data_IF_442600100979
#
_entry.id   IF_442600100979
#
_cell.length_a   1.000
_cell.length_b   1.000
_cell.length_c   1.000
_cell.angle_alpha   90.00
_cell.angle_beta   90.00
_cell.angle_gamma   90.00
#
_symmetry.space_group_name_H-M   'P 1'
#
loop_
_entity.id
_entity.type
_entity.pdbx_description
1 polymer ?
#
# COMPACT_ATOMS: atom_id res chain seq x y z
N UNK A 1 -3.67 18.85 8.04
CA UNK A 1 -5.05 19.10 8.06
C UNK A 1 -4.81 18.25 6.54
N UNK A 2 -4.15 18.46 5.96
CA UNK A 2 -4.08 18.09 4.13
C UNK A 2 -3.47 16.52 4.11
N UNK A 3 -2.57 16.00 5.53
CA UNK A 3 -1.98 14.90 5.33
C UNK A 3 -3.12 14.29 5.74
N UNK A 4 -4.44 13.94 6.52
CA UNK A 4 -4.83 13.37 7.05
C UNK A 4 -6.30 13.65 6.02
N UNK A 5 -6.33 13.98 5.60
CA UNK A 5 -7.29 14.22 4.40
C UNK A 5 -6.65 13.33 3.33
N UNK A 6 -5.97 13.39 2.60
CA UNK A 6 -5.35 12.89 1.82
C UNK A 6 -5.06 11.15 2.30
N UNK A 7 -4.81 10.53 3.38
CA UNK A 7 -5.10 9.13 4.24
C UNK A 7 -6.09 9.24 4.50
N UNK A 8 -7.55 9.47 4.31
CA UNK A 8 -8.64 9.63 4.57
C UNK A 8 -9.33 9.04 2.57
N UNK A 9 -8.85 9.93 1.85
CA UNK A 9 -9.14 9.83 0.34
C UNK A 9 -8.23 8.56 -0.42
N UNK A 10 -7.45 8.28 0.19
CA UNK A 10 -6.49 7.26 -0.15
C UNK A 10 -7.47 5.47 0.43
N UNK A 11 -7.83 5.70 1.99
CA UNK A 11 -8.70 4.68 2.48
C UNK A 11 -10.04 4.91 1.93
N UNK A 12 -10.48 5.86 1.45
CA UNK A 12 -12.40 5.72 0.48
C UNK A 12 -11.93 4.62 -0.68
N UNK A 13 -10.91 4.90 -1.45
CA UNK A 13 -10.60 4.19 -2.72
C UNK A 13 -10.24 2.72 -2.06
N UNK A 14 -9.32 2.29 -1.42
CA UNK A 14 -9.52 0.90 -0.71
C UNK A 14 -10.57 0.52 -0.38
N UNK A 15 -11.54 0.87 0.43
CA UNK A 15 -12.97 0.36 0.78
C UNK A 15 -13.82 0.28 -0.43
N UNK A 16 -13.47 1.59 -1.21
CA UNK A 16 -14.55 0.85 -3.06
C UNK A 16 -13.56 -0.02 -3.80
N UNK A 17 -12.44 -0.61 -3.06
CA UNK A 17 -11.76 -1.36 -4.43
C UNK A 17 -12.03 -3.15 -3.64
N UNK A 18 -12.45 -2.53 -2.13
CA UNK A 18 -12.63 -4.37 -1.40
C UNK A 18 -14.19 -4.79 -2.20
N UNK A 19 -14.87 -4.10 -2.88
CA UNK A 19 -16.18 -4.58 -2.78
C UNK A 19 -16.09 -5.38 -4.28
N UNK A 20 -15.05 -4.94 -5.22
CA UNK A 20 -14.57 -6.01 -6.33
C UNK A 20 -14.12 -6.79 -5.96
N UNK A 21 -12.98 -7.19 -4.92
CA UNK A 21 -13.02 -9.38 -4.63
C UNK A 21 -14.36 -9.83 -4.55
N UNK A 22 -15.20 -9.04 -3.39
CA UNK A 22 -16.09 -9.72 -3.25
C UNK A 22 -17.14 -10.05 -4.16
N UNK A 23 -17.17 -9.24 -4.89
CA UNK A 23 -17.67 -9.32 -6.16
C UNK A 23 -17.49 -10.89 -7.39
N UNK A 24 -16.19 -11.29 -7.33
CA UNK A 24 -15.59 -12.32 -8.15
C UNK A 24 -15.85 -13.79 -7.44
N UNK A 25 -16.14 -13.80 -5.97
CA UNK A 25 -16.22 -14.86 -5.44
C UNK A 25 -17.61 -15.48 -5.31
N UNK A 26 -18.65 -14.35 -5.47
CA UNK A 26 -19.90 -15.13 -5.47
C UNK A 26 -20.56 -15.50 -7.68
N UNK A 27 -19.46 -15.34 -7.58
CA UNK A 27 -19.55 -15.63 -9.44
C UNK A 27 -18.46 -17.05 -10.18
N UNK A 28 -18.55 -17.98 -9.17
CA UNK A 28 -18.45 -19.56 -10.34
C UNK A 28 -16.95 -19.94 -9.73
N UNK A 29 -17.06 -20.86 -8.39
CA UNK A 29 -16.10 -21.46 -7.84
C UNK A 29 -14.87 -22.39 -8.79
N UNK A 30 -14.25 -21.35 -8.98
CA UNK A 30 -13.62 -22.19 -10.12
C UNK A 30 -11.65 -21.76 -9.15
N UNK A 31 -11.40 -21.36 -8.18
CA UNK A 31 -10.27 -20.93 -7.35
C UNK A 31 -9.97 -21.89 -6.17
N UNK A 32 -8.75 -22.36 -6.24
CA UNK A 32 -8.31 -23.13 -5.08
C UNK A 32 -8.54 -22.92 -3.54
N UNK A 33 -9.34 -23.49 -2.73
CA UNK A 33 -10.05 -22.81 -1.40
C UNK A 33 -8.76 -22.70 -0.25
N UNK A 34 -7.48 -23.06 -0.92
CA UNK A 34 -6.30 -22.76 -0.21
C UNK A 34 -5.81 -21.02 0.32
N UNK A 35 -6.55 -20.61 -0.93
CA UNK A 35 -6.20 -18.74 -0.48
C UNK A 35 -7.54 -17.97 0.65
N UNK A 36 -8.85 -18.92 0.16
CA UNK A 36 -9.96 -18.30 1.15
C UNK A 36 -9.53 -17.95 2.47
N UNK A 37 -9.14 -19.02 3.45
CA UNK A 37 -8.84 -19.19 4.44
C UNK A 37 -7.74 -18.21 4.63
N UNK A 38 -6.77 -17.35 4.09
CA UNK A 38 -5.22 -16.67 4.15
C UNK A 38 -6.41 -15.03 4.02
N UNK A 39 -7.23 -14.88 3.08
CA UNK A 39 -7.78 -13.79 2.97
C UNK A 39 -8.72 -13.57 4.06
N UNK A 40 -9.34 -14.29 4.60
CA UNK A 40 -10.17 -13.89 6.08
C UNK A 40 -9.28 -13.27 6.76
N UNK A 41 -8.16 -14.50 7.19
CA UNK A 41 -7.42 -14.15 8.77
C UNK A 41 -7.01 -12.68 8.20
N UNK A 42 -6.44 -12.62 6.86
CA UNK A 42 -5.75 -11.13 6.56
C UNK A 42 -6.59 -9.94 6.75
N UNK A 43 -8.01 -10.29 6.26
CA UNK A 43 -8.82 -9.22 6.53
C UNK A 43 -8.76 -8.78 7.82
N UNK A 44 -8.93 -9.42 8.66
CA UNK A 44 -8.69 -9.13 10.12
C UNK A 44 -7.66 -8.48 10.64
N UNK A 45 -6.21 -9.08 10.27
CA UNK A 45 -5.06 -8.53 10.29
C UNK A 45 -4.89 -6.75 10.06
N UNK A 46 -5.49 -6.98 8.68
CA UNK A 46 -5.66 -5.44 7.89
C UNK A 46 -6.77 -4.39 8.79
N UNK A 47 -7.87 -4.72 8.99
CA UNK A 47 -8.81 -4.05 9.87
C UNK A 47 -8.22 -3.87 10.98
N UNK A 48 -7.60 -4.36 11.90
CA UNK A 48 -6.41 -4.36 12.99
C UNK A 48 -5.03 -3.16 12.76
N UNK A 49 -4.59 -3.66 11.58
CA UNK A 49 -3.44 -2.41 11.09
C UNK A 49 -3.96 -1.09 11.32
N UNK A 50 -5.08 -0.80 10.39
CA UNK A 50 -5.82 0.42 9.92
C UNK A 50 -6.46 1.12 10.86
N UNK A 51 -7.42 0.12 12.08
CA UNK A 51 -7.51 0.73 13.59
C UNK A 51 -6.01 1.12 14.78
N UNK A 52 -5.32 0.30 14.26
CA UNK A 52 -3.93 0.48 15.32
C UNK A 52 -3.69 2.39 14.53
N UNK A 53 -3.53 2.15 13.40
CA UNK A 53 -2.79 3.82 12.48
C UNK A 53 -3.53 4.91 13.28
N UNK A 54 -5.27 4.69 12.92
CA UNK A 54 -6.05 5.61 13.24
C UNK A 54 -5.85 5.83 14.37
N UNK A 55 -5.95 5.12 15.73
CA UNK A 55 -5.58 5.24 17.12
C UNK A 55 -4.30 5.87 17.43
N UNK A 56 -3.22 5.60 16.28
CA UNK A 56 -1.86 6.34 16.69
C UNK A 56 -2.03 7.90 16.44
N UNK A 57 -3.05 8.26 15.26
CA UNK A 57 -3.11 9.54 14.56
C UNK A 57 -3.88 10.37 15.80
N UNK A 58 -4.87 9.52 16.27
CA UNK A 58 -5.58 10.53 17.19
C UNK A 58 -4.61 10.43 18.77
N UNK A 59 -3.86 9.71 18.62
CA UNK A 59 -3.19 10.17 19.77
C UNK A 59 -2.16 10.69 19.90
N UNK A 60 -1.15 10.95 18.74
CA UNK A 60 -0.49 11.86 18.11
C UNK A 60 -0.63 13.48 18.32
N UNK A 61 -2.60 13.46 17.99
CA UNK A 61 -3.01 14.49 17.46
C UNK A 61 -3.61 14.97 19.17
N UNK A 62 -3.72 14.09 19.82
CA UNK A 62 -3.82 14.50 21.29
C UNK A 62 -2.36 14.84 22.25
N UNK A 63 -1.61 14.14 21.96
CA UNK A 63 -0.27 14.42 22.38
C UNK A 63 0.12 16.28 22.13
N UNK A 64 0.16 16.47 21.13
CA UNK A 64 0.34 17.84 20.78
C UNK A 64 -0.60 19.02 21.13
N UNK A 65 -1.58 18.48 21.27
CA UNK A 65 -2.98 19.69 22.48
C UNK A 65 -2.35 19.45 23.80
N UNK A 66 -1.73 18.59 24.44
CA UNK A 66 -1.46 18.47 25.26
C UNK A 66 -0.03 19.37 26.02
N UNK A 67 0.86 18.90 24.52
CA UNK A 67 1.95 19.85 25.12
C UNK A 67 1.60 21.13 24.77
N UNK A 68 1.10 21.72 24.01
CA UNK A 68 0.25 23.11 24.15
C UNK A 68 -0.17 23.43 25.11
N UNK A 69 -1.26 23.09 25.64
CA UNK A 69 -1.60 23.19 26.87
C UNK A 69 -0.83 23.25 28.10
N UNK A 70 0.47 22.05 28.43
CA UNK A 70 1.02 22.53 29.58
C UNK A 70 2.49 23.48 29.18
N UNK A 71 2.55 23.83 27.93
CA UNK A 71 3.47 24.76 27.25
C UNK A 71 2.77 26.58 27.99
N UNK A 72 1.15 26.37 27.76
CA UNK A 72 0.42 27.65 27.88
C UNK A 72 0.51 27.46 29.62
N UNK A 73 0.51 26.76 30.07
CA UNK A 73 0.41 26.33 31.88
C UNK A 73 1.60 26.93 32.38
N UNK A 74 3.12 26.69 31.80
CA UNK A 74 3.97 26.89 31.98
C UNK A 74 4.41 28.66 31.99
N UNK A 75 4.02 29.21 31.10
CA UNK A 75 3.82 30.66 30.35
C UNK A 75 3.24 31.28 31.66
N UNK A 76 2.09 30.55 32.00
CA UNK A 76 1.25 30.98 32.84
C UNK A 76 1.98 31.07 34.20
N UNK A 77 2.77 30.72 34.37
CA UNK A 77 3.41 30.49 35.98
C UNK A 77 5.02 31.42 35.76
N UNK A 78 5.07 31.87 34.52
CA UNK A 78 6.28 32.78 34.39
C UNK A 78 7.61 32.05 34.42
N UNK A 79 7.47 30.39 33.97
CA UNK A 79 8.62 29.70 33.73
C UNK A 79 8.95 29.71 32.16
N UNK A 80 9.89 29.55 31.47
CA UNK A 80 10.40 28.80 30.20
C UNK A 80 10.25 27.94 29.99
N UNK A 81 10.19 27.29 28.68
CA UNK A 81 10.04 26.17 28.40
C UNK A 81 11.76 25.09 28.90
N UNK A 82 12.34 25.83 29.40
CA UNK A 82 13.53 24.94 29.96
C UNK A 82 13.44 25.11 31.20
N UNK A 83 12.25 25.46 32.12
CA UNK A 83 12.38 25.94 33.86
C UNK A 83 13.60 27.00 33.92
N UNK A 84 14.06 27.92 32.91
CA UNK A 84 14.08 29.24 33.04
C UNK A 84 13.13 30.05 33.12
N UNK A 85 13.17 30.98 34.39
CA UNK A 85 11.77 32.06 34.46
C UNK A 85 12.52 33.48 32.90
N UNK A 86 11.26 32.94 32.47
CA UNK A 86 10.89 34.24 31.54
C UNK A 86 11.53 35.80 31.58
N UNK A 87 11.60 36.00 32.96
CA UNK A 87 11.69 37.09 33.34
C UNK A 87 13.22 37.36 34.27
N UNK A 88 14.02 37.60 33.88
CA UNK A 88 15.37 38.14 34.40
C UNK A 88 15.72 38.58 35.68
N UNK A 89 14.42 39.70 36.05
CA UNK A 89 14.63 40.63 37.24
C UNK A 89 13.06 40.58 38.19
N UNK A 90 12.83 39.92 39.48
CA UNK A 90 12.90 40.35 40.53
C UNK A 90 13.85 39.42 41.74
N UNK A 91 13.87 40.65 42.53
CA UNK A 91 14.26 39.83 43.90
C UNK A 91 13.57 38.61 44.15
N UNK A 92 13.85 37.78 44.67
CA UNK A 92 13.50 37.19 45.23
C UNK A 92 12.23 37.29 46.55
N UNK A 93 11.23 37.13 46.02
CA UNK A 93 10.34 37.26 47.06
C UNK A 93 10.13 35.58 46.88
N UNK A 94 10.39 34.83 47.56
CA UNK A 94 10.53 33.53 47.36
C UNK A 94 8.46 32.89 47.03
N UNK A 95 9.05 32.55 45.83
CA UNK A 95 7.72 32.15 45.21
C UNK A 95 7.08 30.67 46.22
N UNK A 96 5.77 31.14 46.60
CA UNK A 96 5.16 29.94 47.84
C UNK A 96 5.77 28.48 47.17
N UNK A 97 6.39 27.66 48.28
CA UNK A 97 7.24 26.36 47.89
C UNK A 97 6.10 25.67 46.94
N UNK A 98 4.85 25.54 47.24
CA UNK A 98 3.79 24.77 46.14
C UNK A 98 3.65 25.18 44.53
N UNK A 99 4.45 26.49 44.19
CA UNK A 99 4.46 27.08 43.32
C UNK A 99 5.82 26.57 42.22
N UNK A 100 6.80 26.74 43.01
CA UNK A 100 7.88 25.52 42.85
C UNK A 100 7.77 24.26 42.26
N UNK A 101 7.39 23.82 43.40
CA UNK A 101 7.08 21.92 43.06
C UNK A 101 6.01 21.89 41.49
N UNK A 102 4.94 22.63 41.85
CA UNK A 102 3.80 22.44 40.65
C UNK A 102 4.98 23.05 39.52
N UNK A 103 5.88 23.52 39.07
CA UNK A 103 6.39 23.82 37.94
C UNK A 103 7.84 22.72 38.07
N UNK A 104 8.63 22.34 38.56
CA UNK A 104 9.15 21.01 38.57
C UNK A 104 8.45 19.99 37.99
N UNK A 105 7.22 19.54 38.39
CA UNK A 105 6.36 18.63 37.87
C UNK A 105 6.10 18.59 36.81
N UNK A 106 5.31 20.07 35.96
CA UNK A 106 5.19 20.49 34.75
C UNK A 106 6.09 19.97 33.97
N UNK A 107 7.27 20.76 34.16
CA UNK A 107 8.31 20.52 33.01
C UNK A 107 9.15 19.19 33.22
N UNK A 108 8.89 18.35 34.13
CA UNK A 108 9.26 16.98 33.72
C UNK A 108 7.91 16.22 33.33
N UNK A 109 6.89 16.58 33.30
CA UNK A 109 5.33 16.36 32.44
C UNK A 109 5.69 16.54 31.29
N UNK A 110 6.25 17.71 30.84
CA UNK A 110 6.60 18.34 29.12
C UNK A 110 7.69 17.32 28.80
N UNK A 111 8.84 17.19 29.60
CA UNK A 111 9.52 16.07 28.89
C UNK A 111 9.46 14.77 28.76
N UNK A 112 8.34 14.23 29.51
CA UNK A 112 8.11 12.68 29.33
C UNK A 112 7.40 12.99 27.91
N UNK A 113 6.43 13.49 27.96
CA UNK A 113 5.62 14.03 26.80
C UNK A 113 6.16 14.13 25.56
N UNK A 114 7.36 14.93 25.34
CA UNK A 114 8.40 15.06 24.53
C UNK A 114 8.86 13.74 23.69
N UNK A 115 9.06 12.71 24.46
CA UNK A 115 9.88 11.59 24.79
C UNK A 115 8.22 10.46 23.95
N UNK A 116 7.05 10.65 24.44
CA UNK A 116 6.47 9.64 23.70
C UNK A 116 5.69 10.18 22.35
N UNK A 117 5.85 11.67 21.91
CA UNK A 117 5.50 12.18 21.14
C UNK A 117 6.76 11.93 19.90
N UNK A 118 7.80 11.88 20.27
CA UNK A 118 8.92 11.57 19.72
C UNK A 118 8.50 9.74 19.06
N UNK A 119 8.27 9.16 20.16
CA UNK A 119 8.26 7.29 19.89
C UNK A 119 7.09 7.07 18.94
N UNK A 120 6.05 7.97 19.29
CA UNK A 120 4.70 8.21 18.65
C UNK A 120 4.51 8.28 16.79
N UNK A 121 5.71 9.59 16.29
CA UNK A 121 6.34 9.57 15.28
C UNK A 121 7.03 8.42 14.53
N UNK A 122 8.02 7.93 15.42
CA UNK A 122 8.46 6.43 14.90
C UNK A 122 7.81 5.63 14.28
N UNK A 123 6.93 5.48 15.16
CA UNK A 123 5.43 4.00 14.59
C UNK A 123 5.22 4.95 13.44
N UNK A 124 4.59 6.15 13.45
CA UNK A 124 3.87 6.72 12.60
C UNK A 124 4.64 6.21 10.90
N UNK A 125 6.02 6.36 11.10
CA UNK A 125 6.86 6.41 9.88
C UNK A 125 6.85 5.05 9.56
N UNK A 126 6.97 4.00 10.80
CA UNK A 126 7.24 2.69 10.39
C UNK A 126 6.09 1.99 9.81
N UNK A 127 4.27 2.39 10.35
CA UNK A 127 3.33 1.79 9.49
C UNK A 127 2.81 3.03 8.17
N UNK A 128 3.28 3.65 7.51
CA UNK A 128 3.59 4.91 6.20
C UNK A 128 4.28 3.67 5.72
N UNK A 129 5.40 3.18 6.26
CA UNK A 129 6.18 1.92 5.11
C UNK A 129 5.39 1.10 4.92
N UNK A 130 4.89 0.27 5.76
CA UNK A 130 4.10 -1.08 5.52
C UNK A 130 3.29 -1.25 4.92
N UNK A 131 1.83 0.45 4.63
CA UNK A 131 1.13 0.63 3.95
C UNK A 131 2.05 1.07 2.26
N UNK A 132 2.88 1.36 2.23
CA UNK A 132 3.61 2.05 0.50
C UNK A 132 3.97 0.29 0.36
N UNK A 133 4.71 -0.36 0.79
CA UNK A 133 5.26 -2.10 0.63
C UNK A 133 4.03 -2.63 0.21
N UNK A 134 2.57 -2.53 0.81
CA UNK A 134 1.63 -3.06 0.17
C UNK A 134 0.51 -2.78 -0.93
N UNK A 135 1.43 -1.12 -1.05
CA UNK A 135 0.77 -0.21 -2.38
C UNK A 135 1.43 -1.28 -3.24
N UNK A 136 2.76 -1.40 -3.25
CA UNK A 136 3.52 -2.24 -4.01
C UNK A 136 3.56 -3.42 -4.23
N UNK A 137 3.40 -4.21 -2.98
CA UNK A 137 2.63 -5.16 -3.58
C UNK A 137 1.31 -5.57 -4.15
N UNK A 138 0.41 -5.10 -4.30
CA UNK A 138 -0.80 -4.49 -4.52
C UNK A 138 -0.65 -4.18 -6.21
N UNK A 139 0.27 -3.42 -6.89
CA UNK A 139 0.65 -2.96 -8.08
C UNK A 139 1.24 -3.97 -8.97
N UNK A 140 2.23 -5.11 -8.08
CA UNK A 140 2.79 -6.13 -9.00
C UNK A 140 1.50 -7.15 -8.83
N UNK A 141 0.93 -7.78 -8.41
CA UNK A 141 -0.46 -8.49 -8.71
C UNK A 141 -1.35 -7.67 -9.67
N UNK A 142 -1.58 -6.87 -9.53
CA UNK A 142 -2.36 -6.28 -10.79
C UNK A 142 -1.92 -6.09 -11.60
N UNK A 143 -0.84 -5.81 -12.00
CA UNK A 143 0.29 -5.87 -13.08
C UNK A 143 0.33 -7.20 -13.73
N UNK A 144 0.51 -8.26 -12.69
CA UNK A 144 0.23 -9.57 -13.26
C UNK A 144 -0.70 -10.15 -14.25
N UNK A 145 -1.82 -9.38 -13.37
CA UNK A 145 -3.25 -10.00 -13.79
C UNK A 145 -3.51 -9.64 -14.83
N UNK A 146 -2.47 -7.71 -15.54
CA UNK A 146 -2.99 -7.32 -16.64
C UNK A 146 -2.18 -7.90 -17.64
N UNK A 147 -0.99 -8.59 -17.51
CA UNK A 147 -0.02 -9.10 -18.27
C UNK A 147 -0.57 -10.54 -18.49
N UNK A 148 -1.41 -11.29 -18.58
CA UNK A 148 -1.95 -12.08 -18.31
C UNK A 148 -3.47 -11.79 -19.31
N UNK A 149 -4.36 -11.21 -18.89
CA UNK A 149 -5.26 -10.53 -19.90
C UNK A 149 -4.54 -10.08 -20.96
N UNK A 150 -3.20 -9.44 -21.55
CA UNK A 150 -2.79 -8.74 -22.82
C UNK A 150 -2.62 -9.98 -22.99
N UNK A 151 -2.14 -10.40 -22.33
CA UNK A 151 -1.43 -12.35 -23.66
C UNK A 151 -2.56 -13.00 -24.20
N UNK A 152 -3.54 -13.15 -23.52
CA UNK A 152 -4.95 -13.78 -23.99
C UNK A 152 -5.49 -12.72 -25.24
N UNK A 153 -5.64 -11.39 -24.75
CA UNK A 153 -5.81 -10.81 -26.42
C UNK A 153 -5.10 -10.69 -27.31
N UNK A 154 -3.64 -11.02 -26.81
CA UNK A 154 -3.07 -11.36 -27.99
C UNK A 154 -3.05 -12.55 -28.87
N UNK A 155 -3.41 -13.60 -28.20
CA UNK A 155 -3.90 -14.81 -28.97
C UNK A 155 -5.58 -14.58 -29.61
N UNK A 156 -6.12 -13.91 -28.96
CA UNK A 156 -7.37 -13.91 -29.72
C UNK A 156 -7.50 -12.92 -30.25
N UNK A 157 -6.75 -11.85 -30.70
CA UNK A 157 -6.62 -11.04 -31.72
C UNK A 157 -6.91 -11.77 -33.17
N UNK A 158 -5.44 -12.54 -33.33
CA UNK A 158 -5.28 -12.74 -35.05
C UNK A 158 -5.76 -13.66 -35.11
N UNK A 159 -6.78 -14.67 -34.30
CA UNK A 159 -7.38 -15.85 -34.47
C UNK A 159 -8.52 -15.57 -34.84
N UNK A 160 -9.46 -14.30 -33.92
CA UNK A 160 -10.54 -13.44 -34.58
C UNK A 160 -10.96 -13.39 -36.00
N UNK A 161 -9.40 -12.43 -36.14
CA UNK A 161 -9.32 -12.09 -37.60
C UNK A 161 -9.28 -12.88 -38.96
N UNK A 162 -8.75 -13.82 -38.48
CA UNK A 162 -8.59 -15.16 -39.46
C UNK A 162 -10.11 -15.74 -39.59
N UNK A 163 -10.48 -15.48 -38.33
CA UNK A 163 -11.75 -16.57 -38.37
C UNK A 163 -13.13 -15.29 -38.93
N UNK A 164 -13.03 -13.98 -39.11
CA UNK A 164 -13.75 -13.36 -39.47
C UNK A 164 -13.07 -12.97 -41.52
N UNK A 165 -12.15 -13.13 -41.82
CA UNK A 165 -11.86 -13.18 -43.17
C UNK A 165 -12.33 -14.12 -43.71
N UNK A 166 -12.25 -15.62 -43.48
CA UNK A 166 -11.91 -17.02 -43.87
C UNK A 166 -13.81 -17.09 -43.83
N UNK A 167 -14.52 -16.52 -42.95
CA UNK A 167 -16.05 -16.34 -42.28
C UNK A 167 -16.74 -15.40 -43.63
N UNK A 168 -16.19 -14.11 -44.69
CA UNK A 168 -16.79 -13.87 -45.33
C UNK A 168 -16.44 -14.31 -46.70
N UNK A 169 -15.41 -15.06 -47.08
CA UNK A 169 -15.08 -16.05 -48.16
C UNK A 169 -15.74 -16.49 -48.35
N UNK A 170 -16.34 -16.52 -49.73
CA UNK A 170 -17.98 -17.62 -50.61
C UNK A 170 -16.47 -18.78 -51.16
N UNK A 171 -16.51 -20.12 -50.29
CA UNK A 171 -15.92 -21.45 -50.78
C UNK A 171 -15.60 -22.21 -49.45
N UNK A 172 -15.11 -21.08 -47.77
CA UNK A 172 -14.78 -21.77 -47.11
C UNK A 172 -16.12 -22.38 -45.87
N UNK A 173 -17.19 -22.17 -46.46
CA UNK A 173 -18.64 -23.24 -45.79
C UNK A 173 -19.00 -24.59 -45.69
N UNK A 174 -19.24 -24.72 -44.64
CA UNK A 174 -19.46 -26.00 -44.56
C UNK A 174 -20.32 -26.92 -45.34
N UNK A 175 -19.71 -27.68 -46.15
CA UNK A 175 -20.38 -28.23 -47.18
C UNK A 175 -19.53 -27.79 -48.68
N UNK A 176 -18.86 -27.52 -48.74
CA UNK A 176 -17.94 -26.88 -49.64
C UNK A 176 -16.22 -27.77 -49.83
N UNK A 177 -15.45 -27.95 -50.92
CA UNK A 177 -14.77 -28.37 -51.21
C UNK A 177 -12.89 -27.99 -50.37
N UNK A 178 -13.28 -26.70 -49.94
CA UNK A 178 -12.10 -26.02 -49.54
C UNK A 178 -12.17 -26.18 -47.75
N UNK A 179 -13.28 -26.78 -47.72
CA UNK A 179 -13.30 -26.50 -46.19
C UNK A 179 -12.31 -26.98 -45.21
N UNK A 180 -11.35 -28.13 -45.51
CA UNK A 180 -9.78 -28.38 -45.16
C UNK A 180 -8.86 -27.31 -45.24
N UNK A 181 -8.91 -26.08 -45.70
CA UNK A 181 -7.85 -25.39 -45.38
C UNK A 181 -7.65 -24.07 -44.13
N UNK A 182 -9.74 -24.27 -43.79
CA UNK A 182 -9.82 -23.67 -42.70
C UNK A 182 -8.63 -24.25 -41.17
N UNK A 183 -8.65 -25.92 -41.44
CA UNK A 183 -7.51 -26.16 -40.40
C UNK A 183 -6.24 -26.03 -40.87
N UNK A 184 -6.17 -26.14 -41.57
CA UNK A 184 -4.76 -25.99 -41.96
C UNK A 184 -4.31 -24.55 -41.40
N UNK A 185 -4.59 -23.39 -41.59
CA UNK A 185 -4.27 -22.06 -41.43
C UNK A 185 -4.42 -21.77 -40.23
N UNK A 186 -5.66 -22.26 -39.48
CA UNK A 186 -5.85 -21.70 -38.10
C UNK A 186 -5.18 -22.65 -37.19
N UNK A 187 -4.75 -23.86 -37.51
CA UNK A 187 -3.90 -24.83 -36.45
C UNK A 187 -2.38 -23.94 -36.65
N UNK A 188 -1.84 -23.60 -37.36
CA UNK A 188 -0.26 -23.13 -37.83
C UNK A 188 -0.15 -22.06 -36.93
N UNK A 189 -1.32 -21.04 -37.48
CA UNK A 189 -1.22 -19.91 -37.05
C UNK A 189 -1.47 -19.50 -35.74
N UNK A 190 -2.34 -20.34 -35.11
CA UNK A 190 -2.27 -20.83 -33.43
C UNK A 190 -0.98 -20.63 -32.20
N UNK A 191 -0.78 -22.20 -33.74
CA UNK A 191 0.97 -22.78 -32.76
C UNK A 191 2.02 -21.99 -33.18
N UNK A 192 1.77 -21.11 -34.20
CA UNK A 192 3.01 -20.02 -34.12
C UNK A 192 2.79 -18.56 -33.22
N UNK A 193 1.61 -18.44 -32.60
CA UNK A 193 1.24 -16.95 -31.50
C UNK A 193 1.79 -17.96 -29.97
N UNK A 194 1.25 -19.26 -30.04
CA UNK A 194 1.53 -19.42 -28.95
C UNK A 194 3.11 -19.83 -28.41
N UNK A 195 3.85 -20.10 -29.82
CA UNK A 195 5.38 -20.09 -30.00
C UNK A 195 5.67 -18.79 -29.49
N UNK A 196 4.99 -17.49 -29.89
CA UNK A 196 5.70 -16.31 -29.95
C UNK A 196 5.62 -15.94 -28.66
N UNK A 197 4.56 -16.18 -27.83
CA UNK A 197 3.92 -15.77 -26.47
C UNK A 197 4.65 -16.44 -25.44
N UNK A 198 4.66 -17.58 -25.46
CA UNK A 198 5.54 -18.91 -24.96
C UNK A 198 7.28 -18.56 -25.10
N UNK A 199 7.84 -17.94 -25.72
CA UNK A 199 9.06 -17.29 -25.31
C UNK A 199 9.59 -16.30 -24.50
N UNK A 200 9.36 -17.10 -23.04
CA UNK A 200 10.02 -16.28 -22.32
C UNK A 200 10.81 -15.21 -22.58
N UNK A 201 11.26 -14.41 -21.71
CA UNK A 201 11.73 -13.00 -21.96
C UNK A 201 13.38 -13.43 -21.61
N UNK A 202 13.93 -14.14 -22.02
CA UNK A 202 15.58 -14.48 -21.35
C UNK A 202 15.76 -13.63 -20.72
N UNK A 203 15.61 -12.94 -21.31
CA UNK A 203 16.18 -11.27 -20.61
C UNK A 203 16.41 -10.88 -19.21
N UNK A 204 15.20 -11.37 -18.39
CA UNK A 204 14.88 -11.42 -17.43
C UNK A 204 15.17 -12.18 -15.77
N UNK A 205 15.81 -12.96 -16.58
CA UNK A 205 16.81 -13.92 -16.03
C UNK A 205 18.17 -13.56 -15.48
N UNK A 206 18.62 -12.63 -16.56
CA UNK A 206 20.24 -12.45 -16.78
C UNK A 206 20.36 -11.14 -15.62
N UNK A 207 19.51 -10.62 -15.07
CA UNK A 207 19.34 -9.14 -14.16
C UNK A 207 19.44 -9.64 -13.15
N UNK A 208 18.55 -10.56 -12.50
CA UNK A 208 19.06 -10.98 -11.13
C UNK A 208 19.98 -12.09 -10.48
N UNK A 209 20.95 -12.42 -11.72
CA UNK A 209 22.04 -13.11 -11.21
C UNK A 209 23.68 -12.31 -11.41
N UNK A 210 22.82 -10.89 -11.65
CA UNK A 210 23.97 -10.05 -11.86
C UNK A 210 24.24 -9.26 -10.63
N UNK A 211 22.93 -9.20 -9.89
CA UNK A 211 22.77 -8.64 -8.11
C UNK A 211 23.40 -9.24 -7.29
N UNK A 212 23.29 -11.00 -7.32
CA UNK A 212 23.32 -11.62 -6.42
C UNK A 212 24.83 -11.47 -6.23
N UNK A 213 25.84 -11.48 -7.63
CA UNK A 213 27.48 -11.56 -7.51
C UNK A 213 28.18 -9.98 -6.49
N UNK A 214 27.26 -9.18 -6.90
CA UNK A 214 27.98 -7.62 -6.42
C UNK A 214 27.82 -8.19 -4.88
N UNK A 215 26.88 -8.07 -4.27
CA UNK A 215 26.88 -8.73 -2.37
C UNK A 215 27.37 -9.43 -1.73
N UNK A 216 28.31 -10.11 -2.51
CA UNK A 216 29.40 -11.26 -2.34
C UNK A 216 31.00 -10.75 -1.90
N UNK A 217 31.15 -9.39 -2.19
CA UNK A 217 31.87 -9.05 -1.91
C UNK A 217 32.43 -7.74 -0.27
N UNK A 218 32.81 -8.57 0.19
CA UNK A 218 33.63 -7.67 1.74
C UNK A 218 34.60 -6.97 1.36
N UNK A 219 34.68 -5.86 1.64
CA UNK A 219 35.72 -5.36 1.45
C UNK A 219 35.72 -4.52 3.33
#
# INVERSE_FOLDING_TARGET
MLELFLLTLNQGEFIADAGRYQARDNGGDIGPSIFAHDHKSWRKKTERLYRAIYCLNIFRRRLAYFEDDLQLNLERLGCGPSGSPWRESTPSKKMPSAIEDANMDLSAALARLKLYKSRADALTSQADEIVNLRAADKSLEDGAFNLRLAVLAAIVFPATLIAALLGMSDGFKPGDGQFWVFWVVSIPAVLIMVFFVLRPDSSRNRIHSSDLSRKDTPG
#
